data_IF_887793233876
#
_entry.id   IF_887793233876
#
_cell.length_a   1.000
_cell.length_b   1.000
_cell.length_c   1.000
_cell.angle_alpha   90.00
_cell.angle_beta   90.00
_cell.angle_gamma   90.00
#
_symmetry.space_group_name_H-M   'P 1'
#
loop_
_entity.id
_entity.type
_entity.pdbx_description
1 polymer ?
#
# COMPACT_ATOMS: atom_id res chain seq x y z
N UNK A 1 -36.29 55.20 -24.65
CA UNK A 1 -36.59 56.68 -23.04
C UNK A 1 -37.46 55.85 -22.34
N UNK A 2 -37.40 55.43 -20.84
CA UNK A 2 -36.40 55.49 -20.02
C UNK A 2 -36.25 54.43 -19.17
N UNK A 3 -35.32 53.61 -18.82
CA UNK A 3 -34.58 53.96 -17.55
C UNK A 3 -34.80 52.41 -17.03
N UNK A 4 -33.45 51.66 -17.05
CA UNK A 4 -32.96 50.75 -16.00
C UNK A 4 -32.84 51.44 -14.58
N UNK A 5 -34.09 50.59 -13.56
CA UNK A 5 -33.25 51.24 -12.53
C UNK A 5 -31.98 49.84 -11.75
N UNK A 6 -30.88 50.56 -11.47
CA UNK A 6 -29.89 49.72 -10.70
C UNK A 6 -30.23 48.55 -9.59
N UNK A 7 -29.59 47.51 -9.37
CA UNK A 7 -29.92 46.42 -8.16
C UNK A 7 -29.17 45.48 -7.96
N UNK A 8 -27.79 45.64 -7.52
CA UNK A 8 -27.08 45.31 -7.19
C UNK A 8 -27.15 44.38 -5.82
N UNK A 9 -26.76 42.79 -6.13
CA UNK A 9 -27.26 42.13 -5.06
C UNK A 9 -26.60 40.50 -5.12
N UNK A 10 -25.28 40.41 -4.56
CA UNK A 10 -24.64 38.99 -5.10
C UNK A 10 -25.45 37.91 -3.92
N UNK A 11 -25.93 37.02 -4.35
CA UNK A 11 -26.39 35.58 -3.55
C UNK A 11 -26.05 34.59 -4.09
N UNK A 12 -24.93 34.34 -3.68
CA UNK A 12 -24.26 33.13 -4.31
C UNK A 12 -24.41 32.03 -3.00
N UNK A 13 -26.06 31.53 -3.63
CA UNK A 13 -26.54 30.35 -2.82
C UNK A 13 -24.97 29.83 -1.05
N UNK A 14 -25.77 30.12 -0.19
CA UNK A 14 -26.07 29.42 1.04
C UNK A 14 -25.21 27.80 1.08
N UNK A 15 -24.34 28.45 1.52
CA UNK A 15 -23.66 26.64 2.92
C UNK A 15 -24.40 27.11 3.74
N UNK A 16 -24.70 26.11 4.29
CA UNK A 16 -25.64 25.71 5.52
C UNK A 16 -24.69 25.70 6.61
N UNK A 17 -24.82 26.61 7.88
CA UNK A 17 -23.68 27.35 9.32
C UNK A 17 -23.61 25.53 9.26
N UNK A 18 -22.30 25.01 9.51
CA UNK A 18 -22.36 23.68 10.10
C UNK A 18 -22.77 23.70 11.77
N UNK A 19 -23.46 22.71 12.17
CA UNK A 19 -24.21 22.34 13.80
C UNK A 19 -23.08 22.22 14.22
N UNK A 20 -23.43 22.58 15.22
CA UNK A 20 -22.09 22.79 16.99
C UNK A 20 -21.49 21.10 17.55
N UNK A 21 -20.63 21.17 17.21
CA UNK A 21 -19.22 20.47 17.89
C UNK A 21 -20.13 18.80 18.65
N UNK A 22 -20.04 17.48 18.42
CA UNK A 22 -20.21 16.16 19.15
C UNK A 22 -18.60 16.13 19.82
N UNK A 23 -18.74 15.28 20.63
CA UNK A 23 -17.57 15.21 21.68
C UNK A 23 -16.14 14.83 20.80
N UNK A 24 -15.29 15.32 21.17
CA UNK A 24 -13.95 15.18 20.53
C UNK A 24 -13.23 13.57 21.29
N UNK A 25 -13.23 13.02 20.00
CA UNK A 25 -12.88 11.00 20.79
C UNK A 25 -11.34 11.99 20.76
N UNK A 26 -10.69 12.05 21.96
CA UNK A 26 -8.99 11.88 21.89
C UNK A 26 -8.16 11.22 21.30
N UNK A 27 -7.80 12.03 20.25
CA UNK A 27 -7.40 11.40 18.94
C UNK A 27 -5.87 10.74 19.60
N UNK A 28 -6.11 9.34 19.25
CA UNK A 28 -5.23 8.72 19.58
C UNK A 28 -3.71 9.24 19.13
N UNK A 29 -3.73 9.10 17.91
CA UNK A 29 -2.37 9.81 17.41
C UNK A 29 -2.39 11.35 16.84
N UNK A 30 -2.22 11.86 18.04
CA UNK A 30 -1.95 13.67 16.88
C UNK A 30 -0.59 13.92 16.09
N UNK A 31 -1.08 14.55 15.19
CA UNK A 31 0.03 14.67 13.53
C UNK A 31 0.03 16.40 14.20
N UNK A 32 1.52 16.66 14.36
CA UNK A 32 1.86 17.84 14.60
C UNK A 32 3.51 18.22 13.66
N UNK A 33 3.47 18.92 12.77
CA UNK A 33 4.40 18.92 11.84
C UNK A 33 5.46 20.11 12.26
N UNK A 34 6.89 20.00 11.51
CA UNK A 34 7.39 20.74 12.07
C UNK A 34 7.62 21.45 10.41
N UNK A 35 8.26 22.97 10.58
CA UNK A 35 8.27 23.61 8.97
C UNK A 35 9.06 22.84 7.87
N UNK A 36 10.34 22.13 8.06
CA UNK A 36 11.21 21.58 7.24
C UNK A 36 9.85 20.36 6.74
N UNK A 37 9.36 19.67 8.05
CA UNK A 37 8.33 18.68 7.48
C UNK A 37 7.07 18.96 6.45
N UNK A 38 6.45 19.78 6.83
CA UNK A 38 5.38 20.86 5.99
C UNK A 38 6.11 21.49 4.70
N UNK A 39 7.19 21.33 4.93
CA UNK A 39 7.62 21.85 2.98
C UNK A 39 8.12 21.21 2.35
N UNK A 40 8.89 20.30 3.04
CA UNK A 40 8.78 18.93 1.72
C UNK A 40 7.43 18.04 1.60
N UNK A 41 6.53 18.15 2.60
CA UNK A 41 4.98 17.06 1.97
C UNK A 41 4.22 18.21 1.37
N UNK A 42 4.79 19.58 1.25
CA UNK A 42 3.94 20.66 0.28
C UNK A 42 4.54 20.19 -0.92
N UNK A 43 5.91 20.15 -1.62
CA UNK A 43 6.54 19.53 -2.16
C UNK A 43 6.80 18.32 -2.90
N UNK A 44 6.28 17.32 -2.14
CA UNK A 44 5.61 15.89 -2.58
C UNK A 44 4.25 15.98 -3.09
N UNK A 45 3.61 16.60 -2.45
CA UNK A 45 2.21 16.60 -2.96
C UNK A 45 2.51 18.07 -4.32
N UNK A 46 2.91 18.38 -4.63
CA UNK A 46 3.66 19.12 -6.39
C UNK A 46 4.00 18.57 -6.91
N UNK A 47 4.94 17.88 -7.01
CA UNK A 47 5.88 16.78 -7.74
C UNK A 47 4.85 15.49 -8.35
N UNK A 48 4.01 15.78 -8.46
CA UNK A 48 3.03 15.28 -9.56
C UNK A 48 2.89 13.71 -9.49
N UNK A 49 1.82 12.62 -8.55
CA UNK A 49 1.08 11.84 -9.05
C UNK A 49 -0.15 11.46 -8.53
N UNK A 50 -0.99 11.42 -8.65
CA UNK A 50 -2.40 11.19 -7.70
C UNK A 50 -2.53 9.83 -6.97
N UNK A 51 -1.80 8.60 -7.40
CA UNK A 51 -2.14 7.98 -7.20
C UNK A 51 -1.19 6.50 -6.10
N UNK A 52 0.08 7.48 -6.05
CA UNK A 52 0.82 6.78 -4.72
C UNK A 52 0.46 7.63 -3.10
N UNK A 53 0.56 6.10 -2.46
CA UNK A 53 0.81 5.94 -0.92
C UNK A 53 1.42 7.53 -0.26
N UNK A 54 2.53 7.54 -0.62
CA UNK A 54 3.46 8.89 -0.05
C UNK A 54 2.55 10.20 -0.45
N UNK A 55 2.02 10.53 -1.31
CA UNK A 55 1.40 11.91 -1.53
C UNK A 55 -0.15 11.74 -1.11
N UNK A 56 -0.60 10.56 -1.26
CA UNK A 56 -1.77 10.23 0.14
C UNK A 56 -1.85 10.86 1.41
N UNK A 57 -0.87 10.09 2.25
CA UNK A 57 -0.20 10.04 3.32
C UNK A 57 0.13 11.85 3.92
N UNK A 58 0.84 12.33 2.81
CA UNK A 58 1.24 13.57 2.93
C UNK A 58 -0.02 14.85 2.82
N UNK A 59 -0.77 14.51 2.25
CA UNK A 59 -2.39 15.19 2.10
C UNK A 59 -2.80 14.94 3.20
N UNK A 60 -3.06 13.93 3.32
CA UNK A 60 -3.52 14.04 5.23
C UNK A 60 -3.13 14.29 5.99
N UNK A 61 -1.65 14.21 6.38
CA UNK A 61 -1.38 14.85 7.37
C UNK A 61 -0.97 16.29 7.18
N UNK A 62 -1.06 16.51 6.01
CA UNK A 62 -1.07 18.60 6.04
C UNK A 62 -2.23 18.84 6.42
N UNK A 63 -3.62 18.23 6.00
CA UNK A 63 -4.90 18.91 6.75
C UNK A 63 -5.39 18.47 7.85
N UNK A 64 -4.29 17.22 8.58
CA UNK A 64 -4.92 17.21 10.09
C UNK A 64 -4.32 17.27 10.72
N UNK A 65 -3.14 18.02 10.32
CA UNK A 65 -2.00 19.13 10.83
C UNK A 65 -2.57 19.94 12.42
N UNK A 66 -1.88 19.71 13.54
CA UNK A 66 -2.50 20.37 14.60
C UNK A 66 -1.35 21.32 14.99
N UNK A 67 -0.26 21.49 14.16
CA UNK A 67 0.60 22.45 14.47
C UNK A 67 0.17 23.67 14.58
N UNK A 68 1.02 25.02 14.60
CA UNK A 68 0.52 26.34 15.02
C UNK A 68 -0.24 27.19 13.86
N UNK A 69 0.69 26.26 12.02
CA UNK A 69 -0.06 26.62 11.00
C UNK A 69 -0.67 25.57 10.30
N UNK A 70 -1.10 24.53 10.90
CA UNK A 70 -1.93 23.55 10.77
C UNK A 70 -3.50 23.84 10.64
N UNK A 71 -3.98 23.35 9.65
CA UNK A 71 -5.61 23.82 9.16
C UNK A 71 -6.85 22.85 10.97
N UNK A 72 -6.09 21.87 11.45
CA UNK A 72 -6.79 21.00 12.33
C UNK A 72 -7.81 20.17 11.99
N UNK A 73 -8.36 19.72 10.83
CA UNK A 73 -9.04 18.77 10.24
C UNK A 73 -9.43 18.00 10.64
N UNK A 74 -10.98 18.03 10.60
CA UNK A 74 -11.16 16.59 11.22
C UNK A 74 -11.05 15.12 10.64
N UNK A 75 -11.18 13.89 11.27
CA UNK A 75 -10.92 12.61 10.63
C UNK A 75 -11.79 12.64 9.19
N UNK A 76 -13.22 13.05 9.21
CA UNK A 76 -14.36 13.11 8.40
C UNK A 76 -13.56 13.81 7.50
N UNK A 77 -13.42 15.15 7.84
CA UNK A 77 -13.60 16.40 6.92
C UNK A 77 -12.31 16.12 5.67
N UNK A 78 -11.11 15.81 6.53
CA UNK A 78 -10.14 14.97 5.40
C UNK A 78 -10.13 13.91 4.68
N UNK A 79 -10.68 12.84 5.47
CA UNK A 79 -11.38 11.80 4.72
C UNK A 79 -12.17 12.27 3.45
N UNK A 80 -13.21 13.03 3.48
CA UNK A 80 -13.73 13.23 2.17
C UNK A 80 -12.92 14.05 1.51
N UNK A 81 -12.22 15.37 1.62
CA UNK A 81 -11.01 15.98 0.54
C UNK A 81 -10.14 15.36 -0.22
N UNK A 82 -10.02 14.16 0.73
CA UNK A 82 -8.62 13.35 0.20
C UNK A 82 -9.57 11.86 -1.00
N UNK A 83 -10.71 12.34 -0.74
CA UNK A 83 -11.49 10.79 -1.32
C UNK A 83 -11.25 9.60 -0.57
N UNK A 84 -11.13 9.27 0.66
CA UNK A 84 -10.66 8.30 1.55
C UNK A 84 -11.94 7.96 2.03
N UNK A 85 -11.62 6.66 2.68
CA UNK A 85 -12.09 6.26 3.89
C UNK A 85 -11.75 6.67 5.22
N UNK A 86 -12.61 6.92 5.87
CA UNK A 86 -11.73 7.56 7.51
C UNK A 86 -10.91 6.73 8.13
N UNK A 87 -10.98 5.34 7.89
CA UNK A 87 -10.02 4.34 8.39
C UNK A 87 -8.70 4.61 7.92
N UNK A 88 -8.86 5.00 6.90
CA UNK A 88 -7.60 5.41 6.15
C UNK A 88 -6.51 6.74 6.24
N UNK A 89 -7.35 7.89 7.21
CA UNK A 89 -7.13 8.88 7.57
C UNK A 89 -6.50 8.59 8.89
N UNK A 90 -7.28 7.72 10.27
CA UNK A 90 -6.68 7.31 11.02
C UNK A 90 -5.26 6.30 10.97
N UNK A 91 -4.97 5.45 9.58
CA UNK A 91 -3.93 4.44 9.67
C UNK A 91 -2.98 5.34 9.14
N UNK A 92 -3.44 6.37 8.81
CA UNK A 92 -2.25 7.19 8.31
C UNK A 92 -1.51 8.18 9.25
N UNK A 93 -2.71 8.60 10.30
CA UNK A 93 -1.99 9.44 11.45
C UNK A 93 -0.87 8.56 12.11
N UNK A 94 -1.95 7.03 12.58
CA UNK A 94 -1.21 5.89 13.45
C UNK A 94 0.58 5.54 12.62
N UNK A 95 0.57 5.49 11.60
CA UNK A 95 1.45 5.41 10.84
C UNK A 95 2.80 6.46 11.21
N UNK A 96 2.36 7.69 10.60
CA UNK A 96 3.04 8.63 11.08
C UNK A 96 3.77 9.14 12.77
N UNK A 97 2.84 8.49 13.53
CA UNK A 97 2.99 8.92 15.07
C UNK A 97 4.02 7.59 15.45
N UNK A 98 3.79 6.31 15.15
CA UNK A 98 4.41 5.17 15.29
C UNK A 98 5.49 4.52 14.50
N UNK A 99 6.02 4.80 13.45
CA UNK A 99 7.14 4.88 12.61
C UNK A 99 7.71 5.75 12.02
N UNK A 100 7.31 7.60 12.03
CA UNK A 100 7.83 8.33 11.61
C UNK A 100 7.29 8.81 10.40
N UNK A 101 8.24 9.97 9.94
CA UNK A 101 7.69 10.28 8.57
C UNK A 101 8.09 9.43 7.02
N UNK A 102 9.54 9.42 7.08
CA UNK A 102 10.13 8.73 6.16
C UNK A 102 9.61 7.26 5.77
N UNK A 103 9.26 6.33 7.18
CA UNK A 103 8.98 5.04 7.16
C UNK A 103 7.34 4.78 6.83
N UNK A 104 6.57 5.93 6.98
CA UNK A 104 5.16 5.66 6.30
C UNK A 104 5.14 6.21 5.05
N UNK A 105 6.21 7.12 4.59
CA UNK A 105 5.99 7.15 3.24
C UNK A 105 6.19 6.19 1.79
N UNK A 106 7.61 4.92 2.70
CA UNK A 106 8.08 4.35 2.07
C UNK A 106 6.77 2.87 2.05
N UNK A 107 6.42 2.11 1.29
CA UNK A 107 5.69 1.04 0.82
C UNK A 107 6.59 -0.17 1.72
N UNK A 108 6.03 -0.91 2.68
CA UNK A 108 6.89 -2.10 3.50
C UNK A 108 6.98 -3.28 1.93
N UNK A 109 8.08 -3.36 2.01
CA UNK A 109 8.26 -5.07 1.06
C UNK A 109 7.55 -5.81 1.92
N UNK A 110 6.85 -6.58 0.66
CA UNK A 110 6.32 -7.58 1.23
C UNK A 110 7.07 -8.42 1.29
N UNK A 111 7.06 -9.71 2.15
CA UNK A 111 7.85 -10.82 1.73
C UNK A 111 7.38 -11.70 0.67
N UNK A 112 8.50 -12.17 0.06
CA UNK A 112 8.22 -12.96 -1.16
C UNK A 112 7.21 -14.14 -0.52
N UNK A 113 6.57 -15.07 -1.67
CA UNK A 113 5.59 -16.04 -1.01
C UNK A 113 7.21 -17.11 -1.63
N UNK A 114 6.58 -18.53 -0.06
CA UNK A 114 7.21 -19.61 -0.15
C UNK A 114 7.80 -20.02 -1.42
N UNK A 115 8.61 -20.60 -1.56
CA UNK A 115 8.25 -21.62 -2.42
C UNK A 115 8.33 -22.94 -2.25
N UNK A 116 7.04 -23.66 -3.34
CA UNK A 116 7.16 -25.24 -2.87
C UNK A 116 8.33 -26.05 -2.77
N UNK A 117 9.41 -25.70 -3.51
CA UNK A 117 10.71 -26.27 -3.62
C UNK A 117 11.17 -25.22 -2.96
N UNK A 118 11.49 -25.39 -2.05
CA UNK A 118 12.27 -24.56 -0.51
C UNK A 118 13.17 -25.58 -0.06
N UNK A 119 14.29 -25.29 0.48
CA UNK A 119 15.45 -25.66 1.50
C UNK A 119 15.61 -27.28 0.89
N UNK A 120 15.23 -28.16 1.93
CA UNK A 120 15.35 -29.76 1.79
C UNK A 120 14.70 -30.17 0.31
N UNK A 121 13.79 -29.68 -0.17
CA UNK A 121 13.06 -30.40 -1.44
C UNK A 121 14.26 -29.72 -3.05
N UNK A 122 14.69 -28.78 -2.79
CA UNK A 122 15.82 -28.58 -3.71
C UNK A 122 16.62 -29.69 -4.59
N UNK A 123 17.62 -30.18 -3.11
CA UNK A 123 18.22 -31.50 -3.37
C UNK A 123 17.70 -32.63 -3.39
N UNK A 124 16.49 -32.23 -3.19
CA UNK A 124 15.47 -33.62 -3.68
C UNK A 124 15.36 -34.20 -4.95
N UNK A 125 15.22 -32.86 -5.07
CA UNK A 125 14.55 -32.90 -7.35
C UNK A 125 15.95 -32.79 -7.77
N UNK A 126 17.25 -32.25 -7.06
CA UNK A 126 18.59 -32.54 -7.83
C UNK A 126 18.87 -34.23 -7.72
N UNK A 127 18.82 -34.86 -6.82
CA UNK A 127 18.93 -35.95 -6.57
C UNK A 127 17.99 -36.85 -7.59
N UNK A 128 16.79 -36.69 -8.03
CA UNK A 128 15.92 -37.68 -9.59
C UNK A 128 16.51 -37.06 -10.38
N UNK A 129 16.68 -36.06 -10.69
CA UNK A 129 17.03 -35.14 -11.86
C UNK A 129 18.42 -36.32 -12.41
N UNK A 130 19.59 -36.39 -11.49
CA UNK A 130 20.28 -36.86 -11.86
C UNK A 130 20.83 -38.70 -11.62
N UNK A 131 19.14 -39.04 -11.11
CA UNK A 131 18.90 -40.15 -11.39
C UNK A 131 18.45 -41.10 -12.48
N UNK A 132 18.42 -42.32 -12.64
CA UNK A 132 17.85 -43.17 -13.66
C UNK A 132 16.89 -42.51 -14.08
N UNK A 133 16.03 -42.30 -15.06
CA UNK A 133 14.79 -42.21 -15.50
C UNK A 133 13.80 -43.83 -15.52
N UNK A 134 12.39 -43.19 -15.05
CA UNK A 134 11.90 -44.34 -14.89
C UNK A 134 11.58 -45.01 -16.54
N UNK A 135 11.45 -46.60 -16.23
CA UNK A 135 11.32 -47.35 -17.93
C UNK A 135 10.43 -47.03 -18.30
N UNK A 136 11.36 -46.96 -19.82
CA UNK A 136 10.48 -46.81 -21.00
C UNK A 136 10.39 -45.46 -21.36
N UNK A 137 11.39 -44.71 -20.74
CA UNK A 137 11.91 -43.04 -20.92
C UNK A 137 13.13 -42.99 -21.06
N UNK A 138 13.60 -41.98 -22.00
CA UNK A 138 14.85 -41.92 -22.12
C UNK A 138 15.82 -40.61 -21.40
N UNK A 139 14.65 -40.17 -20.46
CA UNK A 139 15.54 -38.95 -19.37
C UNK A 139 14.08 -38.28 -18.99
N UNK A 140 14.42 -37.69 -18.10
CA UNK A 140 13.79 -36.64 -17.08
C UNK A 140 13.23 -35.84 -18.18
N UNK A 141 11.87 -35.79 -17.84
CA UNK A 141 10.94 -34.33 -18.42
C UNK A 141 10.11 -33.50 -17.10
N UNK A 142 10.24 -32.11 -17.28
CA UNK A 142 9.81 -31.70 -16.11
C UNK A 142 8.29 -32.05 -15.61
N UNK A 143 7.54 -32.96 -16.27
CA UNK A 143 6.17 -33.16 -16.07
C UNK A 143 6.44 -34.64 -14.86
N UNK A 144 7.63 -35.68 -15.37
CA UNK A 144 8.42 -36.62 -14.89
C UNK A 144 8.79 -36.46 -13.70
N UNK A 145 9.46 -35.32 -13.43
CA UNK A 145 10.11 -34.76 -12.29
C UNK A 145 9.08 -34.54 -11.30
N UNK A 146 7.84 -33.69 -11.77
CA UNK A 146 7.18 -33.33 -10.90
C UNK A 146 5.93 -34.11 -10.31
N UNK A 147 5.34 -35.04 -10.97
CA UNK A 147 4.99 -36.25 -10.41
C UNK A 147 5.74 -36.84 -9.62
N UNK A 148 7.10 -37.12 -10.21
CA UNK A 148 7.78 -38.30 -9.14
C UNK A 148 8.49 -37.20 -7.38
N UNK A 149 8.66 -36.20 -7.87
CA UNK A 149 8.21 -35.22 -6.26
C UNK A 149 7.33 -35.77 -5.40
N UNK A 150 6.11 -35.62 -6.04
CA UNK A 150 4.08 -35.87 -5.54
C UNK A 150 4.63 -37.28 -4.85
N UNK A 151 5.08 -38.17 -6.12
CA UNK A 151 5.06 -39.80 -5.17
C UNK A 151 5.99 -40.18 -3.96
N UNK A 152 7.37 -39.35 -4.26
CA UNK A 152 8.46 -39.40 -3.18
C UNK A 152 7.98 -38.25 -1.73
N UNK A 153 6.37 -37.89 -1.68
CA UNK A 153 6.15 -37.27 -0.63
C UNK A 153 6.95 -35.82 -0.34
N UNK A 154 7.19 -35.23 -1.60
CA UNK A 154 8.51 -34.21 -1.21
C UNK A 154 7.59 -32.90 -0.97
N UNK A 155 6.51 -33.05 -1.81
CA UNK A 155 5.90 -32.01 -2.23
C UNK A 155 4.17 -32.42 -2.24
N UNK A 156 3.33 -31.82 -2.00
CA UNK A 156 1.70 -32.51 -2.29
C UNK A 156 1.66 -32.44 -3.22
N UNK A 157 2.05 -30.79 -4.29
CA UNK A 157 1.68 -31.25 -5.66
C UNK A 157 2.27 -29.62 -6.16
N UNK A 158 2.69 -30.00 -7.43
CA UNK A 158 4.17 -29.05 -7.52
C UNK A 158 3.67 -28.75 -9.51
N UNK A 159 3.62 -27.68 -10.23
CA UNK A 159 3.75 -27.39 -11.08
C UNK A 159 5.29 -27.77 -12.56
N UNK A 160 5.04 -28.25 -13.23
CA UNK A 160 6.49 -28.67 -13.89
C UNK A 160 7.02 -27.29 -14.29
N UNK A 161 6.65 -25.97 -14.25
CA UNK A 161 7.25 -24.89 -14.46
C UNK A 161 8.00 -24.07 -12.77
N UNK A 162 7.23 -24.68 -11.72
CA UNK A 162 8.02 -24.13 -10.29
C UNK A 162 9.62 -25.13 -10.30
N UNK A 163 9.27 -26.35 -11.56
CA UNK A 163 10.84 -27.29 -11.15
C UNK A 163 11.74 -26.80 -12.61
N UNK A 164 11.11 -26.30 -13.56
CA UNK A 164 12.00 -25.80 -14.11
C UNK A 164 13.39 -24.32 -14.10
N UNK A 165 12.19 -23.64 -13.15
CA UNK A 165 12.55 -22.84 -12.57
C UNK A 165 13.21 -22.87 -11.24
N UNK A 166 13.49 -23.79 -10.83
CA UNK A 166 14.69 -24.37 -9.57
C UNK A 166 16.05 -24.83 -10.34
N UNK A 167 15.86 -25.77 -10.63
CA UNK A 167 16.51 -26.36 -11.80
C UNK A 167 17.32 -25.05 -12.97
N UNK A 168 16.78 -23.95 -13.18
CA UNK A 168 17.58 -22.97 -13.86
C UNK A 168 18.34 -22.04 -12.75
N UNK A 169 18.21 -22.23 -11.65
CA UNK A 169 18.63 -21.49 -10.30
C UNK A 169 19.71 -21.86 -9.34
N UNK A 170 19.34 -23.64 -9.83
CA UNK A 170 20.76 -24.21 -9.28
C UNK A 170 21.64 -24.26 -10.01
N UNK A 171 23.11 -23.38 -9.85
CA UNK A 171 24.28 -23.60 -10.36
C UNK A 171 25.33 -24.79 -11.03
#
# INVERSE_FOLDING_TARGET
MDGWPTGEGADHDLRPPLSPRAPMSHKRFLVELNPEERTYLKQLVAAGSPKTLPRRRAQIWLLCDQGPEGPVWTDERTAEAVAVAVMTVYRARQALVLEGMEAALQRKPRPPRPSKLDGVAQPELVRVACSTPPPGRARWTLKLLAAELVALEVVDSIAPETVRRTLKKTP
#
